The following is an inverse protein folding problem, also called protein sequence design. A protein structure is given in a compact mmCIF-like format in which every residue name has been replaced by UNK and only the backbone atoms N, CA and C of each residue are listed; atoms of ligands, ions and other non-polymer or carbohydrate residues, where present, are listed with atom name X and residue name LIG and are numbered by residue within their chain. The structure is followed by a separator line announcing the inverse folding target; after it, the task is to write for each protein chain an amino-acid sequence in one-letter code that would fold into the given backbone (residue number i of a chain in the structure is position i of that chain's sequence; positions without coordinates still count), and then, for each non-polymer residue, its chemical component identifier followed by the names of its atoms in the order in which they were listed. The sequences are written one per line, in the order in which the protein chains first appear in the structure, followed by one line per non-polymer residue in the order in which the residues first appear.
data_IF_647236726270
#
_entry.id   IF_647236726270
#
_cell.length_a   1.000
_cell.length_b   1.000
_cell.length_c   1.000
_cell.angle_alpha   90.00
_cell.angle_beta   90.00
_cell.angle_gamma   90.00
#
_symmetry.space_group_name_H-M   'P 1'
#
loop_
_entity.id
_entity.type
_entity.pdbx_description
1 polymer ?
#
# COMPACT_ATOMS: atom_id res chain seq x y z
N UNK A 1 21.15 1.29 2.94
CA UNK A 1 21.00 0.28 2.11
C UNK A 1 21.34 0.57 0.69
N UNK A 2 21.07 1.84 -0.18
CA UNK A 2 21.56 1.89 -1.31
C UNK A 2 23.53 1.77 -1.94
N UNK A 3 24.17 0.71 -0.73
CA UNK A 3 25.15 0.16 -0.67
C UNK A 3 24.48 -1.29 -1.17
N UNK A 4 23.81 -1.85 -0.90
CA UNK A 4 23.81 -2.84 -1.36
C UNK A 4 22.41 -3.55 -2.06
N UNK A 5 23.33 -3.60 -3.76
CA UNK A 5 22.03 -3.99 -4.49
C UNK A 5 20.72 -5.12 -4.29
N UNK A 6 21.27 -5.67 -3.34
CA UNK A 6 19.61 -7.11 -3.40
C UNK A 6 19.62 -6.83 -2.23
N UNK A 7 19.15 -5.75 -1.47
CA UNK A 7 18.59 -5.66 0.11
C UNK A 7 17.02 -4.43 -0.70
N UNK A 8 15.92 -4.72 0.34
CA UNK A 8 15.10 -4.33 0.52
C UNK A 8 14.28 -3.85 1.55
N UNK A 9 14.13 -2.04 1.88
CA UNK A 9 13.57 -2.06 3.04
C UNK A 9 11.87 -1.92 2.87
N UNK A 10 11.26 -2.36 3.97
CA UNK A 10 9.78 -2.44 4.15
C UNK A 10 9.47 -1.26 5.51
N UNK A 11 8.53 -0.68 5.08
CA UNK A 11 7.94 0.36 6.02
C UNK A 11 6.51 -0.14 6.73
N UNK A 12 6.53 -0.50 8.12
CA UNK A 12 5.32 -0.35 8.68
C UNK A 12 4.79 0.94 9.25
N UNK A 13 4.02 1.54 8.25
CA UNK A 13 3.55 3.24 8.81
C UNK A 13 2.17 2.81 8.89
N UNK A 14 0.99 3.21 9.92
CA UNK A 14 0.20 3.64 10.13
C UNK A 14 -0.48 5.19 9.82
N UNK A 15 -0.46 5.12 8.42
CA UNK A 15 -0.84 6.91 7.86
C UNK A 15 -1.60 6.73 7.20
N UNK A 16 -2.59 8.14 6.66
CA UNK A 16 -3.45 8.53 6.23
C UNK A 16 -2.69 7.96 4.38
N UNK A 17 -3.38 7.83 3.83
CA UNK A 17 -2.62 7.42 2.01
C UNK A 17 -1.59 8.54 1.54
N UNK A 18 -2.01 9.80 1.42
CA UNK A 18 -1.54 10.67 1.31
C UNK A 18 0.09 10.70 1.85
N UNK A 19 -0.20 10.62 3.09
CA UNK A 19 1.30 10.26 3.95
C UNK A 19 1.78 9.37 3.63
N UNK A 20 1.09 7.91 3.33
CA UNK A 20 1.64 6.97 3.33
C UNK A 20 2.47 6.88 1.41
N UNK A 21 2.16 7.65 0.98
CA UNK A 21 2.69 7.79 -0.11
C UNK A 21 4.46 9.00 -0.42
N UNK A 22 4.05 9.61 0.89
CA UNK A 22 5.50 10.60 1.01
C UNK A 22 6.85 9.75 1.39
N UNK A 23 6.51 8.12 2.11
CA UNK A 23 7.43 7.30 2.23
C UNK A 23 7.94 6.84 1.47
N UNK A 24 7.64 6.59 0.39
CA UNK A 24 8.14 6.33 -1.11
C UNK A 24 9.40 7.27 -1.37
N UNK A 25 9.18 8.19 -1.13
CA UNK A 25 10.39 8.73 -1.21
C UNK A 25 10.58 9.81 -3.04
N UNK A 26 11.31 10.22 -3.53
CA UNK A 26 11.31 10.96 -5.02
C UNK A 26 12.58 9.98 -5.57
N UNK A 27 12.55 10.09 -6.94
CA UNK A 27 13.41 9.66 -7.73
C UNK A 27 14.66 9.48 -7.89
N UNK A 28 15.17 10.76 -7.05
CA UNK A 28 16.39 11.33 -6.84
C UNK A 28 16.79 10.72 -5.75
N UNK A 29 15.91 10.61 -4.41
CA UNK A 29 16.00 10.40 -2.97
C UNK A 29 15.18 8.98 -2.93
N UNK A 30 14.77 7.98 -3.03
CA UNK A 30 13.64 6.75 -2.70
C UNK A 30 14.11 6.97 -1.60
N UNK A 31 12.85 6.29 -0.70
CA UNK A 31 13.06 5.81 0.75
C UNK A 31 12.66 4.07 1.33
N UNK A 32 11.34 4.10 1.63
CA UNK A 32 11.02 2.79 1.88
C UNK A 32 10.94 2.29 0.05
N UNK A 33 11.20 1.15 -0.25
CA UNK A 33 11.04 0.13 -1.54
C UNK A 33 9.12 -0.20 -1.22
N UNK A 34 8.84 -0.57 -0.52
CA UNK A 34 7.83 -0.67 0.17
C UNK A 34 7.09 -0.58 1.43
N UNK A 35 6.60 1.14 1.63
CA UNK A 35 6.08 1.29 2.70
C UNK A 35 4.52 0.26 2.49
N UNK A 36 4.03 -0.32 3.46
CA UNK A 36 3.14 -1.55 3.64
C UNK A 36 1.93 -1.02 3.07
N UNK A 37 0.76 -0.99 2.50
CA UNK A 37 -0.19 -0.89 2.20
C UNK A 37 -2.10 -1.77 2.80
N UNK A 38 -2.08 -1.01 3.78
CA UNK A 38 -3.49 -1.51 4.65
C UNK A 38 -4.81 -0.92 4.47
N UNK A 39 -4.55 -0.55 2.90
CA UNK A 39 -6.01 0.10 2.64
C UNK A 39 -7.26 -0.82 2.37
N UNK A 40 -6.85 -2.22 2.52
CA UNK A 40 -7.94 -3.15 2.45
C UNK A 40 -7.84 -4.03 3.72
N UNK A 41 -6.75 -4.02 4.92
CA UNK A 41 -6.97 -4.34 5.97
C UNK A 41 -7.82 -3.89 7.20
N UNK A 42 -8.42 -4.81 7.37
CA UNK A 42 -9.78 -4.40 8.72
C UNK A 42 -10.58 -3.88 7.84
N UNK A 43 -11.29 -3.29 6.97
CA UNK A 43 -12.24 -3.39 6.15
C UNK A 43 -13.71 -4.06 6.66
N UNK A 44 -15.01 -3.43 6.32
CA UNK A 44 -16.12 -4.43 6.21
C UNK A 44 -16.20 -4.74 5.07
N UNK A 45 -16.13 -6.28 5.12
CA UNK A 45 -16.68 -7.10 3.64
C UNK A 45 -18.10 -7.62 3.69
N UNK A 46 -18.68 -7.69 5.04
CA UNK A 46 -19.90 -8.33 5.11
C UNK A 46 -19.95 -9.16 5.35
N UNK A 47 -20.73 -10.57 5.31
CA UNK A 47 -20.74 -11.63 5.37
C UNK A 47 -20.59 -12.78 4.36
N UNK A 48 -19.83 -13.65 4.64
CA UNK A 48 -18.83 -14.77 3.59
C UNK A 48 -20.33 -14.75 2.28
N UNK A 49 -19.87 -14.60 1.17
CA UNK A 49 -20.21 -14.96 0.18
C UNK A 49 -21.56 -13.91 -0.12
N UNK A 50 -21.55 -12.57 0.63
CA UNK A 50 -22.49 -11.38 0.10
C UNK A 50 -21.22 -10.57 -0.57
N UNK A 51 -21.88 -10.42 -1.52
CA UNK A 51 -21.02 -9.82 -2.83
C UNK A 51 -21.72 -8.05 -2.78
N UNK A 52 -22.26 -7.87 -2.07
CA UNK A 52 -23.08 -6.02 -2.01
C UNK A 52 -22.01 -5.29 -1.59
N UNK A 53 -20.78 -5.67 -0.71
CA UNK A 53 -19.65 -4.88 -0.28
C UNK A 53 -18.59 -5.33 -1.53
N UNK A 54 -18.69 -5.66 -2.76
CA UNK A 54 -17.82 -5.86 -3.45
C UNK A 54 -16.98 -4.23 -3.88
N UNK A 55 -17.88 -3.30 -4.08
CA UNK A 55 -17.14 -2.32 -4.57
C UNK A 55 -16.43 -1.68 -3.59
N UNK A 56 -16.00 -1.95 -2.07
CA UNK A 56 -14.92 -1.84 -1.47
C UNK A 56 -13.69 -1.86 -1.72
N UNK A 57 -13.07 -3.28 -2.01
CA UNK A 57 -11.86 -3.76 -2.41
C UNK A 57 -11.69 -2.75 -3.57
N UNK A 58 -12.56 -2.98 -4.66
CA UNK A 58 -12.69 -1.89 -6.49
C UNK A 58 -11.73 -0.47 -5.84
N UNK A 59 -12.78 -0.39 -4.93
CA UNK A 59 -12.42 1.45 -4.76
C UNK A 59 -11.13 1.51 -4.14
N UNK A 60 -10.62 0.66 -2.48
CA UNK A 60 -9.54 0.79 -2.39
C UNK A 60 -8.23 0.59 -3.64
N UNK A 61 -8.41 -0.84 -4.24
CA UNK A 61 -7.34 -0.99 -5.37
C UNK A 61 -7.05 0.09 -6.08
N UNK A 62 -8.65 1.12 -6.93
CA UNK A 62 -8.57 2.47 -7.33
C UNK A 62 -7.86 3.42 -6.83
N UNK A 63 -8.14 3.54 -5.09
CA UNK A 63 -7.71 4.87 -4.22
C UNK A 63 -5.86 4.86 -4.58
N UNK A 64 -5.51 3.45 -3.88
CA UNK A 64 -4.37 3.31 -3.98
C UNK A 64 -3.39 3.53 -5.53
N UNK A 65 -4.01 2.58 -6.51
CA UNK A 65 -3.39 2.83 -7.63
C UNK A 65 -3.31 4.31 -8.09
N UNK A 66 -3.91 4.86 -8.12
CA UNK A 66 -4.21 6.85 -8.22
C UNK A 66 -3.61 7.55 -7.55
N UNK A 67 -2.64 7.11 -6.28
CA UNK A 67 -1.99 7.69 -5.00
C UNK A 67 -0.70 7.17 -5.40
N UNK A 68 -0.16 5.90 -6.39
CA UNK A 68 0.76 5.29 -6.55
C UNK A 68 1.73 6.22 -7.22
N UNK A 69 2.81 6.47 -6.98
CA UNK A 69 4.27 7.28 -7.83
C UNK A 69 4.09 6.17 -8.97
N UNK A 70 4.65 6.85 -10.45
CA UNK A 70 4.49 6.07 -11.54
C UNK A 70 5.86 4.89 -11.17
N UNK A 71 7.01 5.44 -11.10
CA UNK A 71 7.97 4.71 -10.47
C UNK A 71 7.91 3.69 -9.42
N UNK A 72 7.22 3.80 -8.94
CA UNK A 72 6.75 2.42 -7.35
C UNK A 72 6.29 1.39 -7.78
N UNK A 73 6.78 0.47 -6.75
CA UNK A 73 5.82 -1.13 -6.75
C UNK A 73 4.54 -0.81 -5.74
N UNK A 74 3.63 -1.25 -6.10
CA UNK A 74 2.19 -1.43 -5.48
C UNK A 74 2.67 -2.86 -3.98
N UNK A 75 1.59 -2.73 -3.45
CA UNK A 75 1.60 -3.60 -2.63
C UNK A 75 0.06 -4.04 -1.76
N UNK A 76 0.17 -5.11 -1.05
CA UNK A 76 -1.20 -5.29 -0.46
C UNK A 76 -1.25 -6.55 0.47
N UNK A 77 -1.90 -5.70 1.96
CA UNK A 77 -2.19 -6.17 2.90
C UNK A 77 -2.86 -7.00 3.44
N UNK A 78 -3.34 -8.03 3.34
CA UNK A 78 -4.72 -8.44 3.78
C UNK A 78 -4.76 -9.26 5.58
N UNK A 79 -3.30 -9.30 6.03
CA UNK A 79 -3.66 -9.62 7.22
C UNK A 79 -2.38 -9.54 8.17
N UNK A 80 -2.39 -9.12 9.77
CA UNK A 80 -0.84 -8.86 9.92
C UNK A 80 -1.25 -9.84 11.50
N UNK A 81 -0.38 -9.54 12.49
CA UNK A 81 -0.17 -10.62 13.55
C UNK A 81 -1.16 -10.19 14.62
#
# INVERSE_FOLDING_TARGET
IDEFDDRVIFGEIYAPLHDLMEYYGTTEKPEFNVPFNFEVLGQDYGKPNDLRLASVVRDAVKRYAQALPEWCHGNWVLGNH
#
